data_IF_902496697481
#
_entry.id   IF_902496697481
#
_cell.length_a   1.000
_cell.length_b   1.000
_cell.length_c   1.000
_cell.angle_alpha   90.00
_cell.angle_beta   90.00
_cell.angle_gamma   90.00
#
_symmetry.space_group_name_H-M   'P 1'
#
loop_
_entity.id
_entity.type
_entity.pdbx_description
1 polymer ?
#
# COMPACT_ATOMS: atom_id res chain seq x y z
N UNK A 1 6.99 -21.14 42.96
CA UNK A 1 7.48 -21.13 41.39
C UNK A 1 6.33 -20.41 40.60
N UNK A 2 6.53 -19.07 40.36
CA UNK A 2 5.61 -18.89 39.47
C UNK A 2 6.15 -19.10 37.80
N UNK A 3 5.37 -19.90 36.92
CA UNK A 3 5.46 -19.91 35.85
C UNK A 3 5.46 -18.61 34.79
N UNK A 4 6.83 -17.96 34.48
CA UNK A 4 7.15 -17.05 33.75
C UNK A 4 6.47 -17.41 32.61
N UNK A 5 5.14 -16.08 32.35
CA UNK A 5 4.40 -16.43 30.82
C UNK A 5 5.06 -16.66 29.96
N UNK A 6 4.96 -17.34 29.32
CA UNK A 6 5.67 -17.52 27.53
C UNK A 6 5.18 -16.81 26.69
N UNK A 7 6.18 -15.66 26.51
CA UNK A 7 5.93 -15.01 25.46
C UNK A 7 6.25 -15.24 24.20
N UNK A 8 4.68 -15.37 23.24
CA UNK A 8 5.01 -15.78 22.20
C UNK A 8 4.96 -14.97 21.27
N UNK A 9 5.78 -14.90 20.62
CA UNK A 9 5.93 -14.06 19.21
C UNK A 9 4.87 -14.37 18.12
N UNK A 10 3.42 -13.70 17.62
CA UNK A 10 2.73 -14.00 16.48
C UNK A 10 3.75 -12.89 15.07
N UNK A 11 4.26 -13.75 14.16
CA UNK A 11 4.46 -13.56 12.88
C UNK A 11 3.22 -13.66 11.77
N UNK A 12 2.30 -13.15 11.07
CA UNK A 12 1.59 -13.22 10.15
C UNK A 12 1.89 -13.91 8.75
N UNK A 13 3.19 -13.72 8.37
CA UNK A 13 4.30 -14.08 7.60
C UNK A 13 4.19 -15.38 7.60
N UNK A 14 4.57 -16.22 9.01
CA UNK A 14 4.50 -17.85 9.04
C UNK A 14 3.26 -18.46 9.43
N UNK A 15 2.16 -18.12 8.85
CA UNK A 15 1.07 -18.95 8.75
C UNK A 15 0.69 -19.44 7.61
N UNK A 16 1.10 -20.99 7.74
CA UNK A 16 0.47 -22.26 6.75
C UNK A 16 -0.87 -22.43 6.76
N UNK A 17 -1.40 -21.55 7.62
CA UNK A 17 -3.03 -22.02 7.74
C UNK A 17 -3.44 -22.19 6.45
N UNK A 18 -4.46 -23.04 5.84
CA UNK A 18 -5.47 -22.86 4.55
C UNK A 18 -6.58 -22.00 4.99
N UNK A 19 -6.74 -20.81 4.01
CA UNK A 19 -8.15 -20.14 3.79
C UNK A 19 -9.06 -20.87 3.90
N UNK A 20 -10.05 -20.44 4.73
CA UNK A 20 -11.03 -21.10 5.62
C UNK A 20 -12.24 -21.17 4.28
N UNK A 21 -12.31 -22.37 3.83
CA UNK A 21 -13.30 -23.13 2.75
C UNK A 21 -14.40 -23.41 3.15
N UNK A 22 -14.99 -23.11 4.80
CA UNK A 22 -16.38 -23.89 5.30
C UNK A 22 -16.82 -22.42 6.08
N UNK A 23 -17.35 -21.68 5.26
CA UNK A 23 -18.39 -20.63 6.04
C UNK A 23 -19.51 -20.77 5.63
N UNK A 24 -19.86 -22.00 5.63
CA UNK A 24 -21.47 -22.69 4.84
C UNK A 24 -22.79 -22.16 5.66
N UNK A 25 -22.91 -21.57 6.87
CA UNK A 25 -23.61 -20.92 7.94
C UNK A 25 -23.98 -19.55 8.29
N UNK A 26 -23.00 -18.69 7.57
CA UNK A 26 -23.52 -17.08 7.64
C UNK A 26 -23.67 -16.91 6.37
N UNK A 27 -24.88 -15.59 6.71
CA UNK A 27 -25.46 -15.07 5.28
C UNK A 27 -24.74 -13.55 5.32
N UNK A 28 -23.69 -13.13 4.54
CA UNK A 28 -22.92 -11.88 5.28
C UNK A 28 -24.02 -11.05 4.35
N UNK A 29 -24.10 -9.50 5.30
CA UNK A 29 -25.22 -8.64 5.10
C UNK A 29 -24.25 -7.38 4.41
N UNK A 30 -23.16 -7.16 4.56
CA UNK A 30 -21.88 -5.77 4.75
C UNK A 30 -20.90 -6.80 3.70
N UNK A 31 -20.95 -6.20 2.62
CA UNK A 31 -19.57 -6.37 1.95
C UNK A 31 -18.84 -5.31 1.25
N UNK A 32 -17.27 -4.80 1.94
CA UNK A 32 -16.53 -3.68 0.61
C UNK A 32 -15.12 -4.02 0.16
N UNK A 33 -14.86 -3.36 -0.49
CA UNK A 33 -13.22 -3.38 -1.06
C UNK A 33 -12.89 -2.06 -1.41
N UNK A 34 -11.09 -2.26 -1.14
CA UNK A 34 -10.39 -1.17 -1.59
C UNK A 34 -9.79 -1.69 -2.65
N UNK A 35 -10.13 -1.36 -3.44
CA UNK A 35 -9.65 -1.71 -5.14
C UNK A 35 -8.69 -1.21 -5.54
N UNK A 36 -7.42 -1.67 -6.15
CA UNK A 36 -6.87 -1.04 -6.92
C UNK A 36 -6.60 -0.69 -8.58
N UNK A 37 -6.60 0.79 -8.76
CA UNK A 37 -7.10 1.22 -9.76
C UNK A 37 -6.15 0.42 -11.26
N UNK A 38 -5.11 0.26 -11.36
CA UNK A 38 -4.31 -0.41 -12.31
C UNK A 38 -3.92 -1.41 -12.10
N UNK A 39 -4.20 -2.39 -12.98
CA UNK A 39 -3.84 -4.10 -13.13
C UNK A 39 -2.17 -3.85 -13.03
N UNK A 40 -1.59 -3.31 -12.44
CA UNK A 40 0.00 -3.62 -12.02
C UNK A 40 -0.29 -3.11 -10.49
N UNK A 41 -1.10 -2.49 -9.69
CA UNK A 41 -0.78 -2.47 -8.45
C UNK A 41 -1.25 -2.92 -7.60
N UNK A 42 -0.69 -3.19 -6.85
CA UNK A 42 -1.17 -4.31 -5.37
C UNK A 42 -0.77 -4.20 -4.30
N UNK A 43 -1.29 -4.13 -2.93
CA UNK A 43 -1.19 -4.07 -1.57
C UNK A 43 0.17 -4.78 -1.41
N UNK A 44 1.13 -3.75 -0.63
CA UNK A 44 2.10 -5.05 -0.59
C UNK A 44 2.21 -5.78 0.68
N UNK A 45 2.68 -6.88 0.84
CA UNK A 45 2.78 -7.39 2.12
C UNK A 45 2.40 -7.00 3.20
N UNK A 46 3.29 -6.13 3.59
CA UNK A 46 3.51 -5.44 4.96
C UNK A 46 2.50 -4.55 4.97
N UNK A 47 1.85 -4.15 4.44
CA UNK A 47 0.29 -3.76 4.44
C UNK A 47 -0.84 -4.60 5.21
N UNK A 48 0.07 -5.88 4.76
CA UNK A 48 -1.41 -7.02 5.18
C UNK A 48 -0.82 -7.03 6.60
N UNK A 49 0.40 -7.36 6.96
CA UNK A 49 0.80 -7.32 8.48
C UNK A 49 0.24 -6.58 9.37
N UNK A 50 1.05 -5.25 8.89
CA UNK A 50 0.70 -3.88 10.02
C UNK A 50 -1.08 -4.26 10.17
N UNK A 51 -2.57 -4.35 8.84
CA UNK A 51 -3.64 -4.41 8.99
C UNK A 51 -4.13 -5.37 10.19
N UNK A 52 -3.55 -6.55 9.70
CA UNK A 52 -4.02 -7.88 10.58
C UNK A 52 -3.89 -7.65 11.72
N UNK A 53 -2.74 -7.39 12.47
CA UNK A 53 -1.53 -6.39 13.35
C UNK A 53 -2.74 -5.72 14.64
N UNK A 54 -2.83 -4.90 13.55
CA UNK A 54 -3.80 -3.56 14.15
C UNK A 54 -5.14 -4.09 14.35
N UNK A 55 -5.93 -4.82 13.34
CA UNK A 55 -7.37 -5.33 13.25
C UNK A 55 -7.32 -6.38 14.84
N UNK A 56 -6.52 -7.31 14.69
CA UNK A 56 -6.31 -8.07 16.08
C UNK A 56 -6.20 -7.61 16.81
N UNK A 57 -5.53 -6.62 17.43
CA UNK A 57 -5.30 -5.42 18.78
C UNK A 57 -6.57 -4.88 18.87
N UNK A 58 -7.15 -4.48 17.74
CA UNK A 58 -8.31 -3.36 18.59
C UNK A 58 -9.70 -3.65 18.79
N UNK A 59 -9.42 -4.94 17.52
CA UNK A 59 -11.19 -5.72 17.36
C UNK A 59 -11.45 -6.86 18.30
N UNK A 60 -10.35 -7.18 18.05
CA UNK A 60 -10.54 -8.52 18.54
C UNK A 60 -11.21 -8.84 20.29
N UNK A 61 -10.76 -7.81 20.77
CA UNK A 61 -11.61 -7.55 22.39
C UNK A 61 -13.11 -7.27 22.27
N UNK A 62 -14.03 -8.04 22.79
CA UNK A 62 -14.79 -7.82 23.47
C UNK A 62 -14.79 -6.36 24.22
N UNK A 63 -15.46 -5.43 24.20
CA UNK A 63 -15.52 -3.99 24.93
C UNK A 63 -15.62 -4.53 26.41
N UNK A 64 -15.17 -4.76 27.00
CA UNK A 64 -14.93 -4.80 28.46
C UNK A 64 -13.92 -4.91 29.66
N UNK A 65 -14.65 -4.88 31.00
CA UNK A 65 -13.41 -4.56 31.89
C UNK A 65 -12.21 -4.48 31.37
N UNK A 66 -11.00 -3.77 31.39
CA UNK A 66 -9.31 -4.41 31.38
C UNK A 66 -9.04 -5.69 31.91
N UNK A 67 -9.83 -5.94 33.28
CA UNK A 67 -9.45 -6.95 34.13
C UNK A 67 -10.18 -8.41 33.64
N UNK A 68 -10.86 -7.82 32.88
CA UNK A 68 -11.63 -8.79 31.94
C UNK A 68 -10.57 -9.39 30.38
N UNK A 69 -10.05 -8.39 29.79
CA UNK A 69 -9.65 -8.21 28.63
C UNK A 69 -8.55 -9.38 29.01
N UNK A 70 -7.73 -8.97 29.85
CA UNK A 70 -6.27 -10.34 30.51
C UNK A 70 -6.49 -11.58 30.47
N UNK A 71 -8.00 -12.10 30.67
CA UNK A 71 -8.61 -13.58 31.06
C UNK A 71 -8.77 -13.79 29.43
N UNK A 72 -9.75 -13.01 28.79
CA UNK A 72 -10.28 -13.68 27.12
C UNK A 72 -9.46 -14.12 26.74
N UNK A 73 -9.89 -15.33 26.08
CA UNK A 73 -8.69 -16.17 24.95
C UNK A 73 -8.92 -15.20 23.83
N UNK A 74 -8.15 -14.20 23.04
CA UNK A 74 -8.23 -14.08 21.33
C UNK A 74 -9.04 -14.58 20.82
N UNK A 75 -9.76 -14.80 20.09
CA UNK A 75 -10.09 -15.24 19.26
C UNK A 75 -10.39 -15.07 18.01
N UNK A 76 -9.31 -14.32 17.20
CA UNK A 76 -9.14 -14.55 16.38
C UNK A 76 -8.44 -15.47 15.34
N UNK A 77 -8.78 -15.98 14.09
CA UNK A 77 -8.54 -16.83 13.23
C UNK A 77 -7.73 -16.19 12.03
N UNK A 78 -6.65 -16.75 11.83
CA UNK A 78 -5.84 -15.90 10.64
C UNK A 78 -5.51 -17.49 9.61
N UNK A 79 -5.05 -17.11 8.35
CA UNK A 79 -4.51 -17.44 7.17
C UNK A 79 -3.52 -16.73 6.63
N UNK A 80 -2.74 -16.79 5.51
CA UNK A 80 -1.62 -16.25 4.94
C UNK A 80 -2.12 -14.92 4.30
N UNK A 81 -3.70 -14.77 3.52
CA UNK A 81 -3.85 -13.36 3.35
C UNK A 81 -5.20 -13.12 4.05
N UNK A 82 -5.63 -12.94 5.32
CA UNK A 82 -6.90 -13.18 5.58
C UNK A 82 -7.27 -13.24 7.53
N UNK A 83 -7.80 -12.56 8.11
CA UNK A 83 -8.24 -12.55 9.07
C UNK A 83 -9.47 -12.52 9.67
N UNK A 84 -10.29 -13.53 10.50
CA UNK A 84 -11.82 -12.78 11.36
C UNK A 84 -11.85 -13.09 12.26
N UNK A 85 -12.80 -12.50 13.02
CA UNK A 85 -13.31 -12.68 14.76
C UNK A 85 -14.57 -12.58 14.77
N UNK A 86 -15.08 -12.66 15.80
CA UNK A 86 -16.27 -12.15 16.19
C UNK A 86 -16.18 -11.42 17.65
N UNK A 87 -16.81 -10.37 17.51
CA UNK A 87 -16.59 -9.25 18.40
C UNK A 87 -17.19 -9.28 19.55
N UNK A 88 -18.03 -10.37 20.15
CA UNK A 88 -18.70 -11.12 21.23
C UNK A 88 -19.87 -9.88 21.65
N UNK A 89 -20.40 -9.41 20.37
CA UNK A 89 -21.88 -8.90 20.41
C UNK A 89 -22.64 -8.78 19.08
N UNK A 90 -22.87 -10.11 18.96
CA UNK A 90 -23.58 -10.76 17.61
C UNK A 90 -22.76 -10.32 16.26
N UNK A 91 -21.54 -9.57 16.23
CA UNK A 91 -20.91 -9.21 14.77
C UNK A 91 -19.73 -10.17 14.20
N UNK A 92 -20.12 -11.03 13.14
CA UNK A 92 -18.87 -11.24 12.79
C UNK A 92 -17.84 -10.22 11.87
N UNK A 93 -16.51 -10.17 11.90
CA UNK A 93 -15.69 -9.81 10.90
C UNK A 93 -15.13 -10.31 10.01
N UNK A 94 -14.82 -10.52 8.87
CA UNK A 94 -14.16 -11.22 7.76
C UNK A 94 -12.96 -9.86 7.10
N UNK A 95 -11.27 -9.82 7.39
CA UNK A 95 -10.90 -9.17 6.49
C UNK A 95 -9.79 -9.71 5.30
N UNK A 96 -9.71 -9.65 4.42
CA UNK A 96 -8.87 -10.49 3.40
C UNK A 96 -8.38 -9.82 2.08
N UNK A 97 -6.50 -10.16 1.84
CA UNK A 97 -6.76 -9.47 0.85
C UNK A 97 -6.58 -10.54 -0.26
N UNK A 98 -7.36 -10.23 -1.66
CA UNK A 98 -7.65 -11.00 -2.66
C UNK A 98 -7.25 -10.40 -3.89
N UNK A 99 -7.80 -10.83 -5.25
CA UNK A 99 -7.55 -10.17 -6.78
C UNK A 99 -6.00 -10.35 -6.78
N UNK A 100 -5.57 -11.32 -6.74
CA UNK A 100 -4.14 -11.12 -6.87
C UNK A 100 -3.14 -10.22 -5.55
N UNK A 101 -3.54 -9.80 -4.33
CA UNK A 101 -3.31 -8.46 -3.53
C UNK A 101 -3.74 -7.22 -4.27
N UNK A 102 -4.62 -6.99 -5.50
CA UNK A 102 -4.95 -5.83 -6.13
C UNK A 102 -6.18 -5.42 -5.09
N UNK A 103 -6.87 -6.20 -4.20
CA UNK A 103 -7.85 -5.60 -3.01
C UNK A 103 -7.99 -5.93 -1.89
N UNK A 104 -8.22 -4.86 -1.22
CA UNK A 104 -8.57 -5.63 0.46
C UNK A 104 -10.17 -5.36 0.39
N UNK A 105 -10.87 -6.69 0.83
CA UNK A 105 -11.54 -7.26 1.23
C UNK A 105 -12.23 -6.82 3.08
N UNK A 106 -13.35 -6.31 3.19
CA UNK A 106 -14.30 -6.30 4.41
C UNK A 106 -15.59 -7.03 4.23
N UNK A 107 -15.80 -7.90 4.74
CA UNK A 107 -17.20 -8.51 4.90
C UNK A 107 -17.61 -8.36 6.41
N UNK A 108 -19.05 -8.29 6.95
CA UNK A 108 -19.29 -8.87 8.12
C UNK A 108 -20.98 -8.88 7.61
N UNK A 109 -21.31 -9.96 8.98
CA UNK A 109 -22.46 -10.44 9.34
C UNK A 109 -23.03 -10.22 10.89
N UNK A 110 -23.91 -9.58 10.66
CA UNK A 110 -24.99 -9.88 12.44
C UNK A 110 -26.13 -10.91 12.68
N UNK A 111 -26.02 -11.18 13.64
CA UNK A 111 -27.33 -11.51 14.39
C UNK A 111 -28.61 -10.48 14.51
N UNK A 112 -29.39 -11.08 14.35
CA UNK A 112 -30.75 -9.81 14.16
C UNK A 112 -31.00 -9.38 15.18
N UNK A 113 -30.61 -7.93 15.19
CA UNK A 113 -31.33 -6.77 16.22
C UNK A 113 -29.64 -5.93 16.54
N UNK A 114 -28.27 -6.56 15.87
CA UNK A 114 -27.01 -6.32 15.83
C UNK A 114 -27.19 -5.50 14.71
N UNK A 115 -27.54 -4.77 14.05
CA UNK A 115 -27.26 -4.27 12.81
C UNK A 115 -26.68 -2.85 12.74
N UNK A 116 -27.20 -2.55 14.27
CA UNK A 116 -26.37 -0.97 14.72
C UNK A 116 -25.27 -1.34 14.90
N UNK A 117 -24.71 -2.34 15.96
CA UNK A 117 -23.14 -2.64 16.28
C UNK A 117 -22.30 -2.97 15.04
N UNK A 118 -22.98 -3.48 14.47
CA UNK A 118 -22.39 -4.00 12.67
C UNK A 118 -22.19 -2.46 12.08
N UNK A 119 -22.71 -1.37 11.90
CA UNK A 119 -22.59 -0.30 11.20
C UNK A 119 -21.21 0.44 12.08
N UNK A 120 -21.64 0.58 13.26
CA UNK A 120 -20.90 1.11 14.45
C UNK A 120 -19.08 -0.01 14.30
N UNK A 121 -19.12 -1.14 14.19
CA UNK A 121 -17.86 -1.61 13.67
C UNK A 121 -17.43 -1.50 12.41
N UNK A 122 -17.80 -1.28 11.46
CA UNK A 122 -17.95 -1.52 9.84
C UNK A 122 -17.24 0.12 9.94
N UNK A 123 -17.57 1.05 10.36
CA UNK A 123 -17.28 2.80 10.59
C UNK A 123 -15.65 2.43 11.32
N UNK A 124 -14.95 1.63 12.01
CA UNK A 124 -14.05 1.77 12.75
C UNK A 124 -13.72 0.52 11.97
N UNK A 125 -13.63 -0.36 11.00
CA UNK A 125 -12.73 -1.05 10.91
C UNK A 125 -12.03 -0.64 9.36
N UNK A 126 -13.16 0.19 8.57
CA UNK A 126 -12.85 0.99 7.35
C UNK A 126 -11.98 1.81 7.79
N UNK A 127 -12.46 2.44 8.79
CA UNK A 127 -11.13 3.42 9.31
C UNK A 127 -9.79 3.26 9.49
N UNK A 128 -9.66 1.87 9.96
CA UNK A 128 -8.24 1.39 10.41
C UNK A 128 -7.41 0.83 8.63
N UNK A 129 -8.68 0.15 8.34
CA UNK A 129 -7.87 -0.14 6.84
C UNK A 129 -7.60 1.21 5.87
N UNK A 130 -8.41 2.14 5.77
CA UNK A 130 -8.01 3.43 5.46
C UNK A 130 -6.48 4.02 6.13
N UNK A 131 -6.80 4.48 7.63
CA UNK A 131 -5.37 4.59 7.92
C UNK A 131 -4.20 3.40 7.82
N UNK A 132 -3.74 2.47 7.76
CA UNK A 132 -3.51 1.76 7.57
C UNK A 132 -2.89 1.94 6.27
N UNK A 133 -3.39 1.94 5.08
CA UNK A 133 -3.41 2.18 4.00
C UNK A 133 -2.62 4.11 3.45
N UNK A 134 -3.38 4.66 4.32
CA UNK A 134 -2.60 6.17 4.23
C UNK A 134 -0.97 5.99 4.51
N UNK A 135 -0.93 5.48 5.76
CA UNK A 135 0.48 5.28 6.15
C UNK A 135 1.56 4.38 5.49
N UNK A 136 0.87 3.02 4.90
CA UNK A 136 1.63 2.04 4.29
C UNK A 136 2.11 2.00 3.16
N UNK A 137 0.85 2.93 1.87
CA UNK A 137 0.91 2.75 0.85
C UNK A 137 0.71 3.63 0.22
N UNK A 138 0.73 5.54 0.22
CA UNK A 138 -0.32 6.70 0.34
C UNK A 138 0.02 6.86 -1.54
N UNK A 139 0.80 6.21 -2.06
CA UNK A 139 1.36 6.24 -3.58
C UNK A 139 0.25 5.32 -4.47
N UNK A 140 -0.10 4.73 -3.46
CA UNK A 140 -1.05 3.25 -4.50
C UNK A 140 -2.30 3.62 -4.52
N UNK A 141 -2.49 4.47 -6.13
CA UNK A 141 -4.13 4.69 -6.10
C UNK A 141 -5.30 3.20 -6.10
N UNK A 142 -5.89 3.73 -5.73
CA UNK A 142 -7.09 2.46 -5.15
C UNK A 142 -8.81 3.53 -4.99
N UNK A 143 -9.96 2.64 -5.19
CA UNK A 143 -10.71 3.08 -5.43
C UNK A 143 -12.06 2.18 -4.07
N UNK A 144 -12.94 2.49 -3.66
CA UNK A 144 -13.16 2.04 -2.36
C UNK A 144 -15.25 1.77 -3.28
N UNK A 145 -14.91 0.33 -3.12
CA UNK A 145 -16.73 -0.30 -3.49
C UNK A 145 -17.29 -0.87 -2.52
N UNK A 146 -18.55 -0.89 -2.61
CA UNK A 146 -19.29 -1.66 -1.71
C UNK A 146 -20.18 -2.50 -3.33
N UNK A 147 -20.26 -4.00 -2.31
CA UNK A 147 -20.62 -5.19 -3.10
C UNK A 147 -22.17 -5.29 -2.79
N UNK A 148 -23.04 -5.73 -3.82
CA UNK A 148 -24.24 -5.71 -3.43
C UNK A 148 -24.66 -6.81 -2.46
N UNK A 149 -25.40 -6.62 -2.01
CA UNK A 149 -26.06 -7.61 -0.82
C UNK A 149 -26.40 -8.96 -1.46
N UNK A 150 -27.25 -8.62 -2.51
CA UNK A 150 -27.62 -10.20 -2.95
C UNK A 150 -26.45 -10.92 -3.73
N UNK A 151 -24.94 -10.28 -4.17
CA UNK A 151 -24.03 -11.05 -4.31
C UNK A 151 -23.20 -11.50 -3.40
N UNK A 152 -23.36 -11.43 -1.95
CA UNK A 152 -22.77 -11.01 -0.90
C UNK A 152 -22.47 -12.72 -0.92
N UNK A 153 -21.92 -13.94 -1.80
CA UNK A 153 -21.18 -15.25 -1.50
C UNK A 153 -19.78 -15.16 -0.98
N UNK A 154 -19.47 -15.58 -0.06
CA UNK A 154 -18.66 -16.25 0.47
C UNK A 154 -18.17 -17.74 0.15
N UNK A 155 -16.38 -18.18 -0.58
CA UNK A 155 -15.55 -17.00 -1.04
C UNK A 155 -15.58 -16.16 -2.03
N UNK A 156 -15.19 -15.29 -2.14
CA UNK A 156 -14.69 -13.92 -3.14
C UNK A 156 -13.36 -14.04 -3.85
N UNK A 157 -13.00 -14.07 -4.84
CA UNK A 157 -11.96 -14.36 -5.97
C UNK A 157 -11.74 -12.92 -6.09
N UNK A 158 -12.42 -12.26 -7.04
CA UNK A 158 -12.69 -11.22 -7.83
C UNK A 158 -13.76 -10.64 -7.61
N UNK A 159 -13.20 -9.09 -7.23
CA UNK A 159 -14.47 -8.21 -6.98
C UNK A 159 -15.43 -8.06 -8.47
N UNK A 160 -14.76 -7.48 -9.25
CA UNK A 160 -14.94 -7.57 -10.62
C UNK A 160 -15.88 -8.35 -11.03
N UNK A 161 -16.27 -9.57 -10.60
CA UNK A 161 -17.42 -10.14 -11.58
C UNK A 161 -18.60 -10.35 -10.69
N UNK A 162 -18.53 -9.55 -9.93
CA UNK A 162 -19.82 -9.07 -9.06
C UNK A 162 -20.47 -7.66 -9.50
N UNK A 163 -21.79 -7.47 -8.92
CA UNK A 163 -22.30 -6.01 -9.44
C UNK A 163 -21.46 -5.43 -7.85
N UNK A 164 -20.81 -4.64 -8.09
CA UNK A 164 -20.31 -3.25 -7.22
C UNK A 164 -20.40 -2.03 -7.30
N UNK A 165 -20.59 -1.32 -6.36
CA UNK A 165 -21.08 0.48 -6.16
C UNK A 165 -19.80 0.95 -5.88
N UNK A 166 -19.40 2.32 -6.57
CA UNK A 166 -18.18 3.22 -6.11
C UNK A 166 -19.11 3.84 -5.11
N UNK A 167 -18.25 3.88 -3.99
CA UNK A 167 -18.57 4.87 -2.35
C UNK A 167 -18.60 6.02 -3.27
N UNK A 168 -17.83 6.87 -3.75
CA UNK A 168 -17.94 8.28 -4.43
C UNK A 168 -19.10 8.11 -4.98
N UNK A 169 -19.92 7.73 -6.08
CA UNK A 169 -21.15 7.57 -6.30
C UNK A 169 -22.37 7.67 -5.63
N UNK A 170 -22.02 6.27 -4.71
CA UNK A 170 -23.25 6.15 -3.30
C UNK A 170 -23.01 7.49 -2.55
N UNK A 171 -21.89 8.50 -2.17
CA UNK A 171 -22.12 9.38 -1.46
C UNK A 171 -22.91 10.83 -2.24
N UNK A 172 -22.15 10.73 -3.38
CA UNK A 172 -22.93 11.78 -4.34
C UNK A 172 -24.26 11.34 -4.61
N UNK A 173 -24.97 10.49 -4.93
CA UNK A 173 -26.27 10.09 -4.82
C UNK A 173 -26.62 10.78 -3.64
N UNK A 174 -26.42 10.13 -2.55
CA UNK A 174 -27.18 10.38 -1.30
C UNK A 174 -27.14 11.86 -0.91
N UNK A 175 -25.77 12.94 -1.16
CA UNK A 175 -25.86 14.22 -1.17
C UNK A 175 -26.79 15.07 -2.47
N UNK A 176 -27.16 14.33 -3.51
CA UNK A 176 -28.20 14.93 -4.50
C UNK A 176 -29.47 14.35 -3.81
N UNK A 177 -29.95 13.68 -2.73
CA UNK A 177 -30.91 12.89 -2.39
C UNK A 177 -31.44 12.15 -3.96
N UNK A 178 -30.60 11.54 -5.09
CA UNK A 178 -30.88 10.37 -6.03
C UNK A 178 -31.36 9.36 -4.78
N UNK A 179 -32.17 8.46 -5.04
CA UNK A 179 -33.18 7.19 -4.11
C UNK A 179 -32.40 6.21 -4.94
N UNK A 180 -31.50 5.84 -6.19
CA UNK A 180 -31.09 5.07 -6.99
C UNK A 180 -29.52 5.14 -7.44
N UNK A 181 -28.93 4.37 -7.59
CA UNK A 181 -27.79 4.01 -8.74
C UNK A 181 -27.80 3.41 -10.06
N UNK A 182 -26.92 3.46 -11.35
CA UNK A 182 -27.18 2.92 -12.27
C UNK A 182 -25.66 1.95 -12.19
N UNK A 183 -25.98 0.70 -12.56
CA UNK A 183 -25.14 -0.28 -12.77
C UNK A 183 -25.26 -0.77 -13.68
N UNK A 184 -24.36 -1.50 -14.42
CA UNK A 184 -24.42 -2.55 -15.92
C UNK A 184 -25.29 -3.67 -15.64
N UNK A 185 -25.94 -3.87 -14.20
CA UNK A 185 -27.01 -4.81 -14.31
C UNK A 185 -28.66 -3.79 -14.42
N UNK A 186 -28.32 -2.65 -14.30
CA UNK A 186 -29.82 -1.81 -14.01
C UNK A 186 -29.79 -0.48 -12.49
N UNK A 187 -30.91 -0.67 -12.11
CA UNK A 187 -31.04 0.41 -11.22
C UNK A 187 -31.06 -0.04 -9.75
N UNK A 188 -30.71 0.32 -8.94
CA UNK A 188 -30.64 -0.32 -7.67
C UNK A 188 -31.11 1.15 -6.54
N UNK A 189 -31.44 0.95 -5.39
CA UNK A 189 -31.93 2.02 -4.65
C UNK A 189 -30.70 1.69 -3.36
N UNK A 190 -30.15 3.15 -3.44
CA UNK A 190 -29.39 3.00 -2.50
C UNK A 190 -29.50 2.56 -0.92
N UNK A 191 -30.86 2.55 -0.70
CA UNK A 191 -31.57 2.00 0.73
C UNK A 191 -31.24 0.56 0.87
N UNK A 192 -31.40 -0.29 -0.41
CA UNK A 192 -31.39 -1.66 -0.75
C UNK A 192 -29.79 -1.94 -0.52
N UNK A 193 -28.87 -1.41 -1.35
CA UNK A 193 -27.35 -1.45 -0.86
C UNK A 193 -26.94 -1.45 0.34
N UNK A 194 -27.47 -0.42 1.21
CA UNK A 194 -26.72 -0.08 2.73
C UNK A 194 -28.47 -0.18 3.49
N UNK A 195 -28.86 -1.49 3.81
CA UNK A 195 -30.46 -1.38 4.44
C UNK A 195 -29.78 -0.83 6.32
N UNK A 196 -28.87 -1.22 6.33
CA UNK A 196 -29.07 -0.66 8.28
C UNK A 196 -28.87 0.93 8.52
N UNK A 197 -28.42 0.91 7.20
CA UNK A 197 -27.75 2.62 7.51
C UNK A 197 -28.69 3.51 7.46
N UNK A 198 -28.25 4.65 8.06
CA UNK A 198 -28.94 6.16 8.13
C UNK A 198 -28.97 6.87 7.24
N UNK A 199 -29.55 7.37 6.45
CA UNK A 199 -28.83 7.91 4.90
C UNK A 199 -29.22 9.39 5.17
N UNK A 200 -29.74 10.32 6.18
CA UNK A 200 -30.27 11.53 6.85
C UNK A 200 -29.08 11.95 7.48
N UNK A 201 -28.09 11.21 8.35
CA UNK A 201 -26.61 12.04 8.09
C UNK A 201 -25.41 11.70 7.35
N UNK A 202 -25.42 12.19 6.49
CA UNK A 202 -24.36 11.54 5.31
C UNK A 202 -22.92 11.60 6.12
N UNK A 203 -22.71 12.85 7.25
CA UNK A 203 -21.59 13.27 7.46
C UNK A 203 -20.99 11.99 8.58
N UNK A 204 -22.00 10.72 9.19
CA UNK A 204 -21.82 9.42 10.11
C UNK A 204 -22.15 8.37 9.26
N UNK A 205 -22.25 8.21 7.68
CA UNK A 205 -21.84 7.56 6.86
C UNK A 205 -20.52 6.25 7.31
N UNK A 206 -21.05 5.15 7.39
CA UNK A 206 -19.86 4.00 8.55
C UNK A 206 -18.96 3.88 6.78
N UNK A 207 -19.28 3.67 5.71
CA UNK A 207 -18.41 4.19 4.26
C UNK A 207 -17.41 5.32 4.90
N UNK A 208 -17.52 6.22 5.03
CA UNK A 208 -16.47 7.34 5.14
C UNK A 208 -15.14 6.72 6.62
N UNK A 209 -15.49 5.74 6.86
CA UNK A 209 -14.38 5.36 8.04
C UNK A 209 -14.05 6.68 9.43
N UNK A 210 -15.17 7.40 9.03
CA UNK A 210 -14.86 8.30 10.39
C UNK A 210 -13.87 9.48 9.35
N UNK A 211 -13.78 9.63 8.44
CA UNK A 211 -13.28 11.11 7.94
C UNK A 211 -14.47 12.28 7.73
N UNK A 212 -14.38 13.64 7.35
CA UNK A 212 -14.83 14.21 7.13
C UNK A 212 -14.98 14.21 5.42
N UNK A 213 -16.24 13.83 5.39
CA UNK A 213 -17.14 13.80 3.75
C UNK A 213 -16.11 14.76 2.80
N UNK A 214 -16.26 15.92 3.14
CA UNK A 214 -15.22 16.41 1.82
C UNK A 214 -14.00 15.94 1.95
N UNK A 215 -12.67 15.19 2.89
CA UNK A 215 -11.67 14.58 2.35
C UNK A 215 -12.36 13.56 1.33
N UNK A 216 -13.29 12.65 1.17
CA UNK A 216 -13.69 11.89 0.12
C UNK A 216 -14.40 12.48 -0.57
N UNK A 217 -14.86 13.47 -1.01
CA UNK A 217 -15.92 14.32 -2.16
C UNK A 217 -15.25 15.34 -2.83
N UNK A 218 -14.56 15.92 -2.19
CA UNK A 218 -13.50 16.95 -2.66
C UNK A 218 -12.60 16.45 -3.47
N UNK A 219 -12.19 15.07 -3.24
CA UNK A 219 -10.67 14.53 -4.32
C UNK A 219 -10.91 15.02 -5.49
N UNK A 220 -9.96 15.69 -5.75
CA UNK A 220 -10.12 16.29 -7.39
C UNK A 220 -9.27 14.96 -8.10
N UNK A 221 -9.78 14.84 -9.14
CA UNK A 221 -8.62 13.75 -10.16
C UNK A 221 -7.65 14.01 -10.88
N UNK A 222 -7.06 15.97 -10.31
CA UNK A 222 -6.08 16.22 -10.87
C UNK A 222 -5.06 15.92 -9.38
N UNK A 223 -4.31 15.11 -8.88
CA UNK A 223 -3.26 15.42 -8.15
C UNK A 223 -2.04 16.33 -9.81
N UNK A 224 -2.25 16.95 -10.43
CA UNK A 224 -1.46 17.38 -11.51
C UNK A 224 -1.22 19.10 -10.34
N UNK A 225 0.11 19.25 -10.26
CA UNK A 225 0.72 20.56 -10.61
C UNK A 225 -0.48 22.03 -9.88
N UNK A 226 0.12 22.58 -8.60
CA UNK A 226 0.15 23.86 -8.69
C UNK A 226 -0.96 24.93 -8.53
N UNK A 227 -2.06 25.18 -7.38
CA UNK A 227 -1.82 26.27 -6.65
C UNK A 227 -2.69 26.21 -5.48
N UNK A 228 -2.42 27.10 -4.59
CA UNK A 228 -3.07 27.34 -3.29
C UNK A 228 -2.22 28.76 -2.45
N UNK A 229 -1.36 29.34 -2.86
CA UNK A 229 -1.27 30.43 -2.61
C UNK A 229 -2.57 31.42 -2.61
N UNK A 230 -3.02 31.76 -1.41
CA UNK A 230 -4.20 32.91 -1.23
C UNK A 230 -4.02 33.07 0.24
N UNK A 231 -2.71 34.07 0.63
CA UNK A 231 -2.49 34.83 1.82
C UNK A 231 -4.16 35.22 2.63
N UNK A 232 -4.22 35.10 3.84
CA UNK A 232 -5.22 35.80 4.41
C UNK A 232 -5.35 37.33 4.90
N UNK A 233 -5.99 38.06 4.55
CA UNK A 233 -5.67 39.30 5.09
C UNK A 233 -5.94 40.29 6.68
N UNK A 234 -4.57 40.85 6.72
CA UNK A 234 -4.47 41.80 7.99
C UNK A 234 -4.74 41.36 9.51
N UNK A 235 -3.97 41.97 10.27
CA UNK A 235 -3.77 43.16 10.59
C UNK A 235 -2.08 42.69 11.66
N UNK A 236 -1.31 43.80 11.88
CA UNK A 236 -0.81 44.81 11.43
C UNK A 236 0.50 45.27 11.10
N UNK A 237 0.94 46.65 10.73
CA UNK A 237 2.18 47.13 10.56
C UNK A 237 2.28 48.72 10.38
N UNK A 238 2.46 49.53 11.61
CA UNK A 238 2.87 50.53 11.11
C UNK A 238 4.12 51.12 11.47
N UNK A 239 4.27 52.14 10.55
CA UNK A 239 5.15 53.31 9.83
C UNK A 239 5.58 53.71 8.67
N UNK A 240 5.15 55.14 8.47
CA UNK A 240 6.28 56.17 7.91
C UNK A 240 5.94 56.01 6.04
N UNK A 241 5.67 56.27 5.42
CA UNK A 241 5.58 57.69 4.70
C UNK A 241 6.96 57.40 3.75
N UNK A 242 7.09 57.49 2.49
CA UNK A 242 7.31 58.52 1.74
C UNK A 242 6.75 57.94 0.41
N UNK A 243 6.18 59.28 -0.62
CA UNK A 243 6.05 59.11 -1.92
C UNK A 243 6.67 59.19 -3.17
N UNK A 244 6.31 58.40 -4.24
CA UNK A 244 5.68 58.67 -5.12
C UNK A 244 5.49 58.08 -6.30
N UNK A 245 4.51 58.31 -7.36
CA UNK A 245 3.81 57.73 -8.44
C UNK A 245 3.74 58.84 -8.91
N UNK A 246 3.60 59.13 -10.55
CA UNK A 246 3.11 57.93 -11.83
C UNK A 246 4.23 57.60 -13.21
N UNK A 247 4.19 56.71 -13.54
CA UNK A 247 3.17 56.18 -14.70
C UNK A 247 3.82 57.00 -16.30
N UNK A 248 4.39 56.33 -17.04
CA UNK A 248 4.07 56.48 -18.80
C UNK A 248 4.38 55.19 -19.50
N UNK A 249 3.76 54.24 -19.74
CA UNK A 249 3.46 53.84 -21.02
C UNK A 249 4.32 52.85 -21.93
N UNK A 250 3.29 52.04 -22.64
CA UNK A 250 3.58 50.97 -23.30
C UNK A 250 4.99 50.82 -23.73
N UNK A 251 4.90 49.45 -24.91
CA UNK A 251 4.40 49.13 -25.88
C UNK A 251 4.93 47.47 -26.51
N UNK A 252 3.69 46.95 -27.44
CA UNK A 252 4.32 45.62 -28.26
C UNK A 252 5.92 45.10 -27.78
N UNK A 253 5.73 43.85 -27.72
CA UNK A 253 6.21 42.64 -28.86
C UNK A 253 7.26 42.23 -28.65
N UNK A 254 7.58 40.74 -29.16
CA UNK A 254 8.04 39.99 -29.98
C UNK A 254 9.60 39.24 -29.74
N UNK A 255 9.50 38.10 -29.60
CA UNK A 255 10.73 37.12 -30.35
C UNK A 255 11.57 36.61 -29.58
N UNK A 256 11.53 35.39 -29.05
CA UNK A 256 12.91 34.20 -29.43
C UNK A 256 13.95 34.00 -28.88
N UNK A 257 14.38 33.35 -27.64
CA UNK A 257 15.03 32.00 -27.94
C UNK A 257 16.44 32.11 -27.08
N UNK A 258 16.84 30.98 -26.07
CA UNK A 258 17.79 30.81 -25.43
C UNK A 258 18.33 31.57 -24.32
N UNK A 259 18.67 31.73 -23.11
CA UNK A 259 19.69 30.65 -22.87
C UNK A 259 19.51 29.35 -21.73
N UNK A 260 20.30 27.77 -22.12
CA UNK A 260 20.15 27.74 -21.64
C UNK A 260 21.15 27.15 -19.94
N UNK A 261 20.68 28.25 -18.75
CA UNK A 261 21.11 28.06 -17.93
C UNK A 261 21.39 27.42 -16.65
N UNK A 262 22.71 26.11 -16.52
CA UNK A 262 22.16 25.17 -15.23
C UNK A 262 22.47 25.85 -14.30
N UNK A 263 21.35 26.00 -13.37
CA UNK A 263 21.40 26.30 -11.87
C UNK A 263 20.96 24.79 -11.15
N UNK A 264 21.59 23.97 -11.01
CA UNK A 264 21.65 23.16 -10.34
C UNK A 264 21.50 23.69 -8.40
N UNK A 265 20.55 23.62 -8.43
CA UNK A 265 19.63 23.91 -7.14
C UNK A 265 19.67 22.68 -5.73
N UNK A 266 20.70 22.44 -4.93
CA UNK A 266 21.08 21.29 -4.72
C UNK A 266 19.18 21.16 -3.73
N UNK A 267 18.74 20.62 -3.54
CA UNK A 267 17.70 20.25 -2.82
C UNK A 267 17.66 19.08 -2.08
N UNK A 268 17.85 19.03 -0.53
CA UNK A 268 17.84 18.32 0.14
C UNK A 268 18.31 16.98 -0.13
N UNK A 269 19.65 17.03 0.81
CA UNK A 269 19.95 15.20 0.45
C UNK A 269 19.45 14.47 1.44
N UNK A 270 19.04 14.95 2.70
CA UNK A 270 18.65 13.71 3.53
C UNK A 270 17.19 13.23 3.34
N UNK A 271 16.61 13.97 1.82
CA UNK A 271 15.46 13.20 1.90
C UNK A 271 15.53 12.52 0.54
N UNK A 272 16.40 12.62 -0.63
CA UNK A 272 16.72 11.60 -1.28
C UNK A 272 17.21 10.62 -1.36
N UNK A 273 18.69 10.37 -0.20
CA UNK A 273 19.26 9.31 0.46
C UNK A 273 18.09 8.34 1.17
N UNK A 274 16.87 8.42 1.31
CA UNK A 274 15.97 7.52 1.83
C UNK A 274 14.93 7.02 1.04
N UNK A 275 15.05 7.65 -0.07
CA UNK A 275 14.22 7.26 -1.22
C UNK A 275 15.13 6.53 -2.22
N UNK A 276 15.90 6.47 -2.41
CA UNK A 276 17.05 5.88 -3.36
C UNK A 276 17.45 4.37 -2.95
N UNK A 277 17.77 4.14 -1.46
CA UNK A 277 17.97 2.58 -0.65
C UNK A 277 17.00 2.11 -1.01
N UNK A 278 15.76 2.30 -0.64
CA UNK A 278 14.49 1.73 -0.73
C UNK A 278 13.79 0.94 -2.13
N UNK A 279 14.51 1.09 -3.12
CA UNK A 279 13.92 1.23 -4.43
C UNK A 279 14.19 -0.32 -4.91
N UNK A 280 13.39 -1.32 -5.09
CA UNK A 280 13.31 -2.38 -5.89
C UNK A 280 13.81 -1.73 -7.34
N UNK A 281 14.80 -2.48 -7.93
CA UNK A 281 15.46 -2.35 -9.26
C UNK A 281 15.02 -3.77 -9.44
N UNK A 282 14.68 -3.30 -10.99
CA UNK A 282 14.15 -3.93 -12.26
C UNK A 282 14.99 -4.21 -13.34
N UNK A 283 14.79 -5.44 -14.25
CA UNK A 283 15.64 -5.42 -15.74
C UNK A 283 16.12 -4.42 -16.33
N UNK A 284 15.28 -3.19 -16.30
CA UNK A 284 15.72 -1.70 -16.72
C UNK A 284 17.05 -1.38 -16.55
N UNK A 285 17.21 -1.22 -15.05
CA UNK A 285 18.26 -1.35 -14.33
C UNK A 285 19.54 -1.61 -14.24
N UNK A 286 19.50 -2.73 -15.26
CA UNK A 286 20.86 -3.71 -15.28
C UNK A 286 21.58 -2.77 -15.98
N UNK A 287 21.41 -1.97 -16.62
CA UNK A 287 22.60 -0.80 -17.29
C UNK A 287 23.12 0.02 -16.50
N UNK A 288 22.30 0.15 -15.50
CA UNK A 288 23.35 1.38 -13.91
C UNK A 288 23.87 0.23 -12.77
N UNK A 289 23.39 -1.11 -12.74
CA UNK A 289 23.95 -2.01 -11.85
C UNK A 289 25.10 -2.62 -12.58
N UNK A 290 25.16 -2.64 -13.75
CA UNK A 290 26.62 -3.00 -14.29
C UNK A 290 27.34 -1.93 -14.45
N UNK A 291 27.34 -0.79 -14.79
CA UNK A 291 28.11 0.07 -14.85
C UNK A 291 28.38 0.78 -13.08
N UNK A 292 27.73 0.54 -12.17
CA UNK A 292 28.32 1.06 -10.51
C UNK A 292 28.97 -0.46 -10.46
N UNK A 293 28.91 -1.82 -10.39
CA UNK A 293 29.98 -3.03 -10.32
C UNK A 293 31.16 -2.54 -11.32
N UNK A 294 31.27 -2.15 -12.15
CA UNK A 294 32.28 -1.88 -13.35
C UNK A 294 33.12 -0.35 -13.15
N UNK A 295 32.22 0.46 -12.57
CA UNK A 295 32.88 2.09 -12.61
C UNK A 295 34.13 2.10 -12.48
N UNK A 296 34.80 1.57 -11.45
CA UNK A 296 36.32 1.66 -11.65
C UNK A 296 37.24 0.53 -11.96
N UNK A 297 37.16 -0.37 -12.59
CA UNK A 297 37.28 -1.70 -12.68
C UNK A 297 37.66 -2.35 -11.48
N UNK A 298 37.35 -2.30 -9.96
CA UNK A 298 37.67 -3.10 -9.10
C UNK A 298 37.23 -4.54 -9.13
N UNK A 299 35.63 -4.43 -9.32
CA UNK A 299 35.25 -6.15 -9.47
C UNK A 299 35.76 -6.84 -10.44
N UNK A 300 36.18 -7.66 -9.79
CA UNK A 300 36.71 -9.08 -10.49
C UNK A 300 35.47 -9.92 -11.37
N UNK A 301 35.01 -10.09 -12.58
CA UNK A 301 34.22 -10.94 -12.96
C UNK A 301 34.51 -12.25 -12.94
N UNK A 302 35.04 -12.67 -12.30
CA UNK A 302 35.55 -13.90 -12.22
C UNK A 302 34.52 -14.40 -10.96
N UNK A 303 34.09 -13.42 -9.81
CA UNK A 303 33.72 -14.11 -9.10
C UNK A 303 32.18 -13.58 -8.92
N UNK A 304 31.77 -13.90 -10.19
CA UNK A 304 29.71 -13.87 -10.33
C UNK A 304 29.78 -14.57 -10.42
N UNK A 305 29.56 -15.78 -9.74
CA UNK A 305 29.39 -17.04 -9.27
C UNK A 305 29.22 -17.18 -8.01
N UNK A 306 30.08 -16.62 -6.96
CA UNK A 306 30.10 -16.45 -5.83
C UNK A 306 28.90 -15.30 -5.31
N UNK A 307 28.73 -14.35 -6.41
CA UNK A 307 27.92 -12.69 -5.88
C UNK A 307 26.07 -13.06 -6.01
N UNK A 308 26.16 -14.34 -6.89
CA UNK A 308 24.86 -14.61 -7.33
C UNK A 308 24.09 -15.21 -6.20
N UNK A 309 25.38 -16.58 -5.41
CA UNK A 309 25.27 -17.05 -4.05
C UNK A 309 24.45 -16.16 -2.85
N UNK A 310 25.33 -15.11 -2.87
CA UNK A 310 25.17 -13.66 -1.92
C UNK A 310 23.64 -13.23 -2.56
N UNK A 311 23.53 -12.62 -3.84
CA UNK A 311 22.71 -12.41 -4.09
C UNK A 311 20.99 -13.49 -4.18
N UNK A 312 20.93 -14.59 -3.40
CA UNK A 312 19.60 -15.58 -2.94
C UNK A 312 19.57 -16.41 -4.68
N UNK A 313 20.98 -16.35 -5.78
CA UNK A 313 20.38 -17.26 -6.77
C UNK A 313 20.99 -18.81 -6.28
N UNK A 314 20.47 -19.54 -6.58
CA UNK A 314 20.50 -21.04 -6.64
C UNK A 314 21.30 -21.66 -7.68
N UNK A 315 22.58 -22.62 -7.19
CA UNK A 315 23.66 -23.16 -7.67
C UNK A 315 22.89 -23.45 -9.06
N UNK A 316 21.92 -24.03 -9.16
CA UNK A 316 21.23 -24.79 -10.41
C UNK A 316 20.91 -23.76 -11.58
N UNK A 317 20.92 -22.57 -11.00
CA UNK A 317 20.50 -20.84 -11.80
C UNK A 317 22.13 -20.86 -12.53
N UNK A 318 22.99 -20.66 -11.61
CA UNK A 318 24.22 -20.00 -12.34
C UNK A 318 24.80 -21.49 -12.74
N UNK A 319 24.82 -22.20 -12.47
CA UNK A 319 25.63 -23.81 -13.33
C UNK A 319 24.75 -23.56 -14.82
N UNK A 320 23.49 -23.42 -14.94
CA UNK A 320 23.02 -23.00 -16.28
C UNK A 320 23.72 -21.97 -17.28
N UNK A 321 23.65 -20.70 -16.51
CA UNK A 321 24.30 -19.60 -16.45
C UNK A 321 26.16 -20.00 -16.81
N UNK A 322 26.46 -20.60 -16.76
CA UNK A 322 28.22 -20.60 -16.96
C UNK A 322 28.24 -21.79 -18.30
N UNK A 323 27.51 -22.94 -17.91
CA UNK A 323 27.30 -23.98 -19.45
C UNK A 323 26.96 -22.88 -20.59
N UNK A 324 25.73 -22.05 -20.44
CA UNK A 324 25.57 -21.28 -21.62
C UNK A 324 26.25 -20.36 -21.80
N UNK A 325 27.16 -19.64 -21.36
CA UNK A 325 28.24 -18.42 -21.38
C UNK A 325 29.28 -18.77 -21.26
N UNK A 326 29.94 -19.75 -21.09
CA UNK A 326 31.31 -20.85 -20.98
C UNK A 326 32.50 -20.22 -21.45
N UNK A 327 33.63 -19.77 -20.28
CA UNK A 327 34.56 -18.92 -20.69
C UNK A 327 34.61 -17.45 -20.71
N UNK A 328 32.74 -17.06 -20.85
CA UNK A 328 32.99 -15.63 -20.99
C UNK A 328 32.41 -14.91 -19.58
N UNK A 329 33.44 -14.90 -18.66
CA UNK A 329 32.96 -14.26 -17.11
C UNK A 329 31.79 -13.00 -17.69
N UNK A 330 32.76 -11.94 -18.02
CA UNK A 330 31.84 -10.50 -18.03
C UNK A 330 30.13 -10.93 -18.89
N UNK A 331 29.57 -12.25 -19.45
CA UNK A 331 28.23 -12.59 -20.08
C UNK A 331 27.83 -12.93 -18.64
N UNK A 332 28.53 -13.93 -18.42
CA UNK A 332 28.01 -14.43 -17.20
C UNK A 332 27.39 -13.69 -16.07
N UNK A 333 28.54 -12.64 -15.52
CA UNK A 333 27.92 -11.81 -14.75
C UNK A 333 26.85 -10.99 -15.27
N UNK A 334 26.40 -10.73 -16.64
CA UNK A 334 25.28 -9.88 -17.33
C UNK A 334 24.24 -10.36 -17.23
N UNK A 335 24.33 -11.71 -17.03
CA UNK A 335 22.91 -13.15 -17.01
C UNK A 335 22.75 -13.08 -15.72
N UNK A 336 23.78 -13.45 -14.46
CA UNK A 336 23.91 -12.87 -12.93
C UNK A 336 23.21 -12.50 -12.87
N UNK A 337 23.49 -10.97 -13.21
CA UNK A 337 22.41 -9.43 -12.52
C UNK A 337 21.36 -9.88 -13.17
N UNK A 338 21.20 -10.34 -14.64
CA UNK A 338 19.73 -10.30 -15.38
C UNK A 338 18.82 -11.09 -14.59
N UNK A 339 19.26 -12.64 -14.08
CA UNK A 339 18.38 -12.96 -13.10
C UNK A 339 17.85 -12.38 -11.47
N UNK A 340 18.73 -12.03 -11.00
CA UNK A 340 18.66 -11.28 -9.67
C UNK A 340 17.46 -10.04 -10.01
N UNK A 341 17.98 -9.53 -11.10
CA UNK A 341 16.92 -8.33 -11.08
C UNK A 341 15.06 -8.71 -11.39
N UNK A 342 15.62 -9.59 -12.16
CA UNK A 342 14.00 -10.64 -12.53
C UNK A 342 13.86 -11.03 -10.80
N UNK A 343 14.15 -11.06 -9.88
CA UNK A 343 13.52 -12.05 -8.77
C UNK A 343 13.63 -13.27 -9.05
N UNK A 344 14.78 -13.89 -9.55
CA UNK A 344 14.48 -15.86 -9.82
C UNK A 344 15.30 -16.22 -8.68
N UNK A 345 14.61 -17.08 -8.35
CA UNK A 345 15.33 -18.36 -7.40
C UNK A 345 14.41 -17.92 -5.38
N UNK A 346 15.47 -17.79 -5.20
CA UNK A 346 15.49 -17.28 -3.60
C UNK A 346 15.85 -15.74 -3.30
N UNK A 347 15.95 -14.96 -4.54
CA UNK A 347 16.41 -13.75 -4.42
C UNK A 347 15.43 -12.53 -3.69
N UNK A 348 14.18 -12.72 -3.41
CA UNK A 348 13.13 -12.12 -2.58
C UNK A 348 13.20 -12.61 -1.21
N UNK A 349 13.55 -13.82 -0.62
CA UNK A 349 13.95 -14.38 0.98
C UNK A 349 15.72 -13.69 1.03
N UNK A 350 16.13 -13.17 0.33
CA UNK A 350 17.51 -12.73 0.84
C UNK A 350 17.45 -11.43 2.24
N UNK A 351 18.48 -11.78 2.94
CA UNK A 351 18.26 -10.49 3.90
C UNK A 351 18.31 -8.82 3.44
N UNK A 352 18.01 -8.84 2.26
CA UNK A 352 18.06 -7.56 1.89
C UNK A 352 17.10 -7.32 1.67
N UNK A 353 15.87 -8.37 1.06
CA UNK A 353 14.45 -8.15 0.50
C UNK A 353 14.35 -7.94 -1.21
N UNK A 354 14.94 -8.84 -1.97
CA UNK A 354 14.93 -8.89 -3.69
C UNK A 354 16.12 -7.63 -3.92
N UNK A 355 15.93 -7.38 -5.09
CA UNK A 355 17.02 -6.95 -6.19
C UNK A 355 16.43 -5.49 -5.69
N UNK A 356 17.85 -4.88 -4.88
CA UNK A 356 17.93 -3.47 -4.66
C UNK A 356 19.17 -2.79 -3.97
N UNK A 357 19.92 -1.96 -4.06
CA UNK A 357 20.81 -1.76 -3.48
C UNK A 357 21.97 -2.18 -2.59
N UNK A 358 20.65 -2.27 -1.28
CA UNK A 358 20.87 -3.03 0.10
C UNK A 358 21.16 -4.35 0.18
N UNK A 359 20.48 -5.20 -0.83
CA UNK A 359 21.17 -6.19 -1.00
C UNK A 359 22.15 -6.56 -1.89
N UNK A 360 22.94 -5.72 -2.76
CA UNK A 360 23.56 -5.86 -3.65
C UNK A 360 25.09 -5.25 -2.48
N UNK A 361 24.93 -4.48 -1.88
CA UNK A 361 26.35 -4.09 -1.15
C UNK A 361 26.31 -4.91 0.40
N UNK A 362 25.27 -5.76 0.47
CA UNK A 362 25.59 -6.47 1.41
C UNK A 362 26.14 -7.94 0.50
N UNK A 363 25.80 -8.20 -0.14
CA UNK A 363 26.71 -9.59 -0.92
C UNK A 363 28.13 -8.82 -1.32
N UNK A 364 27.93 -7.45 -1.50
CA UNK A 364 29.96 -7.28 -2.01
C UNK A 364 30.61 -7.50 -0.51
N UNK A 365 29.85 -6.69 0.71
CA UNK A 365 30.74 -6.88 2.05
C UNK A 365 30.68 -8.10 2.50
N UNK A 366 29.75 -9.21 1.92
CA UNK A 366 29.99 -10.09 2.41
C UNK A 366 31.08 -11.69 1.83
N UNK A 367 31.69 -11.17 0.46
CA UNK A 367 32.45 -11.45 -0.45
C UNK A 367 33.93 -10.77 -0.30
N UNK A 368 33.20 -9.30 0.18
CA UNK A 368 34.69 -8.89 0.89
C UNK A 368 35.37 -7.77 0.15
N UNK A 369 34.23 -7.65 -0.90
CA UNK A 369 34.21 -6.47 -2.02
C UNK A 369 33.88 -4.64 -1.48
N UNK A 370 35.07 -4.61 -0.36
CA UNK A 370 34.54 -3.45 0.43
C UNK A 370 34.36 -1.78 -0.50
N UNK A 371 35.29 -1.88 -1.30
CA UNK A 371 35.52 -0.45 -2.30
C UNK A 371 34.52 -0.41 -3.17
N UNK A 372 34.06 -1.19 -3.80
CA UNK A 372 32.84 -1.04 -4.21
C UNK A 372 31.54 -1.21 -3.55
N UNK A 373 31.75 -1.82 -2.79
CA UNK A 373 30.10 -1.71 -2.01
C UNK A 373 30.26 -0.17 -1.03
N UNK A 374 31.73 0.31 -0.78
CA UNK A 374 31.68 1.32 -0.04
C UNK A 374 31.22 2.91 -1.42
N UNK A 375 31.65 2.20 -2.43
CA UNK A 375 31.11 3.40 -3.45
C UNK A 375 29.98 3.29 -3.61
N UNK A 376 29.08 2.34 -4.31
CA UNK A 376 27.77 1.91 -4.07
C UNK A 376 26.57 2.78 -3.12
N UNK A 377 27.55 2.63 -1.41
CA UNK A 377 26.58 2.83 -0.40
C UNK A 377 26.63 4.18 -0.78
N UNK A 378 27.79 4.94 -0.68
CA UNK A 378 28.06 6.36 -0.79
C UNK A 378 27.07 7.15 -2.14
N UNK A 379 26.75 6.67 -2.89
CA UNK A 379 26.06 6.87 -4.44
C UNK A 379 24.52 6.97 -3.97
N UNK A 380 23.86 5.70 -3.38
CA UNK A 380 22.95 5.41 -3.00
C UNK A 380 21.67 4.55 -1.63
N UNK A 381 23.07 4.73 -0.55
CA UNK A 381 22.24 4.22 0.77
C UNK A 381 22.79 5.52 1.64
#
# INVERSE_FOLDING_TARGET
MERKGERLLFFPCLLSSDRSKTMTSQVYQFGWCLQCTREHHFFPPRYFHVLSLRLAFKFSLSKGNKELAEKLNRKCKFWSNGLQWFDGYGVKVLVEIIDESQCVLVMMSCEKGYSDNMVSLRRNVIGEVMSVYKESCPGLKVKALSIDPEELAYPVNTPRERTVYEVLDLLSAIKEGRPFLVSDKGHKEVKEILPDESLSDISNLSLLGGRDIKEVIEIPEEFNIVSANKLEPTIQKVKSDTNYIPTQISESDNDQQKDIDTHTCTINDKVQETHIANRLLDIRDLAVVLQELTSNQQFDYTDWHQLGLYLGLYERTLKAIEEDNRGKSKKCLMECISSWLKGEDGVRETRGGGSNWISLVAALDAMGEREVANDIRKKYL
#
